data_IF_929527501137
#
_entry.id   IF_929527501137
#
_cell.length_a   1.000
_cell.length_b   1.000
_cell.length_c   1.000
_cell.angle_alpha   90.00
_cell.angle_beta   90.00
_cell.angle_gamma   90.00
#
_symmetry.space_group_name_H-M   'P 1'
#
loop_
_entity.id
_entity.type
_entity.pdbx_description
1 polymer ?
#
# COMPACT_ATOMS: atom_id res chain seq x y z
N UNK A 1 -44.09 32.41 -22.34
CA UNK A 1 -43.81 31.60 -21.46
C UNK A 1 -42.24 31.18 -21.99
N UNK A 2 -41.09 32.27 -21.47
CA UNK A 2 -39.66 31.90 -21.59
C UNK A 2 -39.38 30.90 -21.18
N UNK A 3 -39.00 30.19 -21.93
CA UNK A 3 -38.03 28.85 -21.77
C UNK A 3 -36.34 29.33 -21.20
N UNK A 4 -36.29 29.09 -19.92
CA UNK A 4 -34.68 29.37 -19.01
C UNK A 4 -33.96 28.06 -19.99
N UNK A 5 -33.23 28.47 -21.20
CA UNK A 5 -32.12 27.89 -21.34
C UNK A 5 -30.90 27.86 -19.96
N UNK A 6 -31.34 26.92 -19.16
CA UNK A 6 -30.38 26.52 -17.86
C UNK A 6 -29.02 26.47 -18.57
N UNK A 7 -28.12 27.28 -18.28
CA UNK A 7 -26.24 26.92 -19.22
C UNK A 7 -26.07 25.51 -18.00
N UNK A 8 -25.98 24.24 -19.10
CA UNK A 8 -25.17 23.42 -19.01
C UNK A 8 -23.61 24.04 -17.98
N UNK A 9 -23.56 23.89 -16.80
CA UNK A 9 -22.12 23.94 -16.51
C UNK A 9 -21.64 22.74 -16.26
N UNK A 10 -20.46 22.59 -17.22
CA UNK A 10 -20.19 21.35 -17.13
C UNK A 10 -18.87 21.23 -15.87
N UNK A 11 -18.98 19.90 -15.20
CA UNK A 11 -18.48 19.99 -13.97
C UNK A 11 -17.11 19.90 -14.75
N UNK A 12 -15.92 20.75 -13.91
CA UNK A 12 -14.71 20.61 -13.87
C UNK A 12 -14.05 19.87 -13.29
N UNK A 13 -12.90 18.66 -13.89
CA UNK A 13 -12.48 17.69 -13.08
C UNK A 13 -10.94 18.46 -13.19
N UNK A 14 -9.97 18.97 -12.20
CA UNK A 14 -8.90 18.99 -12.09
C UNK A 14 -8.07 18.00 -12.63
N UNK A 15 -6.68 18.48 -13.10
CA UNK A 15 -5.78 17.28 -13.51
C UNK A 15 -5.01 16.99 -12.60
N UNK A 16 -4.49 16.06 -12.26
CA UNK A 16 -3.96 15.33 -11.19
C UNK A 16 -2.49 16.16 -11.04
N UNK A 17 -1.89 16.67 -11.89
CA UNK A 17 -0.85 17.57 -11.87
C UNK A 17 -0.54 18.75 -11.08
N UNK A 18 -2.39 19.15 -10.72
CA UNK A 18 -2.36 20.30 -10.15
C UNK A 18 -2.30 20.25 -8.35
N UNK A 19 -2.27 18.65 -8.52
CA UNK A 19 -1.86 18.57 -6.66
C UNK A 19 -0.88 17.87 -5.78
N UNK A 20 -0.72 17.02 -7.04
CA UNK A 20 0.74 15.94 -6.79
C UNK A 20 1.62 15.89 -7.98
N UNK A 21 2.91 16.26 -7.87
CA UNK A 21 3.94 16.50 -9.02
C UNK A 21 5.16 15.20 -8.28
N UNK A 22 5.76 14.64 -9.39
CA UNK A 22 6.57 13.61 -9.14
C UNK A 22 7.85 14.09 -8.20
N UNK A 23 7.79 15.07 -7.72
CA UNK A 23 8.75 15.40 -6.47
C UNK A 23 7.99 15.05 -5.36
N UNK A 24 6.98 15.29 -5.06
CA UNK A 24 6.37 14.43 -4.23
C UNK A 24 6.01 13.08 -4.07
N UNK A 25 6.76 12.18 -4.90
CA UNK A 25 6.71 11.11 -5.06
C UNK A 25 8.00 10.38 -4.73
N UNK A 26 8.08 9.31 -3.90
CA UNK A 26 9.61 8.76 -3.49
C UNK A 26 10.71 8.67 -4.52
N UNK A 27 11.53 8.86 -4.35
CA UNK A 27 13.05 9.04 -4.84
C UNK A 27 12.79 7.82 -5.83
N UNK A 28 13.02 6.60 -5.13
CA UNK A 28 12.72 5.24 -5.61
C UNK A 28 11.69 5.16 -7.01
N UNK A 29 11.03 6.19 -6.90
CA UNK A 29 9.75 5.74 -8.22
C UNK A 29 10.31 7.08 -9.25
N UNK A 30 11.19 8.09 -9.13
CA UNK A 30 12.16 8.80 -9.99
C UNK A 30 12.34 8.45 -11.20
N UNK A 31 12.78 6.85 -11.53
CA UNK A 31 13.07 6.18 -12.24
C UNK A 31 12.00 6.34 -13.13
N UNK A 32 10.83 6.19 -13.12
CA UNK A 32 9.86 6.57 -14.54
C UNK A 32 9.83 8.19 -14.32
N UNK A 33 10.13 8.73 -13.86
CA UNK A 33 9.56 10.84 -13.71
C UNK A 33 9.07 11.30 -14.72
N UNK A 34 9.76 10.56 -16.26
CA UNK A 34 8.97 11.46 -17.86
C UNK A 34 7.98 10.96 -18.02
N UNK A 35 7.71 9.22 -17.78
CA UNK A 35 6.33 8.62 -17.82
C UNK A 35 5.32 9.35 -17.02
N UNK A 36 5.48 9.21 -15.76
CA UNK A 36 4.55 9.51 -14.85
C UNK A 36 4.02 11.07 -14.77
N UNK A 37 5.41 12.09 -15.07
CA UNK A 37 5.20 13.42 -15.64
C UNK A 37 4.06 13.35 -16.46
N UNK A 38 4.14 13.23 -17.92
CA UNK A 38 3.26 13.08 -18.65
C UNK A 38 2.12 12.12 -18.62
N UNK A 39 1.63 11.57 -17.58
CA UNK A 39 0.54 10.63 -17.35
C UNK A 39 -0.08 11.73 -16.10
N UNK A 40 0.32 12.37 -15.23
CA UNK A 40 -0.21 12.99 -14.02
C UNK A 40 -0.95 14.19 -14.76
N UNK A 41 -0.27 15.12 -16.14
CA UNK A 41 -0.65 15.92 -16.71
C UNK A 41 -1.93 16.13 -17.37
N UNK A 42 -2.29 14.48 -18.12
CA UNK A 42 -3.59 14.17 -19.03
C UNK A 42 -4.55 13.73 -17.98
N UNK A 43 -4.03 13.26 -16.96
CA UNK A 43 -5.08 12.28 -15.96
C UNK A 43 -6.12 13.24 -15.30
N UNK A 44 -7.49 13.16 -15.85
CA UNK A 44 -8.18 13.99 -14.81
C UNK A 44 -8.40 12.98 -14.12
N UNK A 45 -9.41 13.40 -12.90
CA UNK A 45 -9.57 12.69 -11.86
C UNK A 45 -10.95 13.85 -10.52
N UNK A 46 -11.25 12.69 -9.77
CA UNK A 46 -12.69 13.20 -8.65
C UNK A 46 -11.93 12.28 -7.62
N UNK A 47 -12.20 12.31 -6.12
CA UNK A 47 -12.41 12.13 -4.71
C UNK A 47 -11.01 11.97 -4.72
N UNK A 48 -9.91 12.45 -4.78
CA UNK A 48 -8.47 11.90 -4.42
C UNK A 48 -8.35 11.93 -2.62
N UNK A 49 -7.82 11.45 -2.13
CA UNK A 49 -7.76 11.01 -1.04
C UNK A 49 -6.18 10.68 -0.52
N UNK A 50 -5.80 11.40 0.20
CA UNK A 50 -4.01 10.97 0.88
C UNK A 50 -3.95 10.88 1.77
N UNK A 51 -3.22 10.24 2.41
CA UNK A 51 -2.27 10.02 4.14
C UNK A 51 -1.10 9.66 3.63
N UNK A 52 0.33 10.35 4.57
CA UNK A 52 0.85 9.81 4.82
C UNK A 52 1.73 10.11 5.70
N UNK A 53 2.63 8.86 6.49
CA UNK A 53 2.90 8.73 7.47
C UNK A 53 3.59 10.22 8.55
N UNK A 54 3.98 10.47 9.46
CA UNK A 54 4.55 11.49 10.30
C UNK A 54 6.39 11.47 9.99
N UNK A 55 6.72 10.25 9.74
CA UNK A 55 7.83 9.69 9.51
C UNK A 55 8.29 10.01 8.17
N UNK A 56 7.52 9.90 7.18
CA UNK A 56 7.38 9.83 5.72
C UNK A 56 7.66 8.40 4.37
N UNK A 57 7.83 7.36 5.81
CA UNK A 57 8.32 6.14 5.50
C UNK A 57 6.64 5.25 5.10
N UNK A 58 5.68 5.79 4.76
CA UNK A 58 4.50 5.30 4.61
C UNK A 58 3.88 6.10 3.73
N UNK A 59 2.86 6.43 2.65
CA UNK A 59 2.00 6.83 2.18
C UNK A 59 0.68 6.17 1.33
N UNK A 60 -0.31 6.65 1.17
CA UNK A 60 -1.64 6.18 0.35
C UNK A 60 -2.27 7.16 -0.26
N UNK A 61 -2.57 6.73 -1.42
CA UNK A 61 -3.26 7.77 -2.51
C UNK A 61 -4.32 6.82 -3.10
N UNK A 62 -5.52 7.16 -3.42
CA UNK A 62 -6.68 7.14 -3.57
C UNK A 62 -7.23 8.21 -4.23
N UNK A 63 -7.86 7.54 -5.97
CA UNK A 63 -8.89 8.82 -6.50
C UNK A 63 -9.57 7.61 -7.31
N UNK A 64 -10.29 8.45 -8.05
CA UNK A 64 -10.99 7.80 -9.27
C UNK A 64 -10.42 8.99 -11.00
N UNK A 65 -9.85 8.40 -12.00
CA UNK A 65 -9.55 8.44 -13.09
C UNK A 65 -10.90 8.83 -14.09
N UNK A 66 -11.06 9.88 -14.54
CA UNK A 66 -12.33 10.20 -14.99
C UNK A 66 -11.67 10.54 -16.43
N UNK A 67 -12.68 9.66 -17.08
CA UNK A 67 -12.77 9.87 -18.31
C UNK A 67 -14.17 10.11 -19.08
N UNK A 68 -14.67 10.73 -20.54
CA UNK A 68 -15.35 10.86 -21.38
C UNK A 68 -16.20 9.12 -20.97
N UNK A 69 -17.88 9.04 -20.59
CA UNK A 69 -18.23 7.99 -20.83
C UNK A 69 -17.97 6.92 -21.93
N UNK A 70 -17.48 5.76 -21.59
CA UNK A 70 -17.09 4.61 -22.60
C UNK A 70 -18.41 3.86 -22.18
N UNK A 71 -19.34 3.55 -23.67
CA UNK A 71 -20.43 2.92 -23.67
C UNK A 71 -20.69 2.48 -24.62
N UNK A 72 -21.92 1.63 -25.29
CA UNK A 72 -22.73 1.19 -26.45
C UNK A 72 -24.12 0.79 -26.41
N UNK A 73 -24.36 1.54 -27.29
CA UNK A 73 -25.81 1.58 -27.27
C UNK A 73 -26.33 0.40 -27.43
N UNK A 74 -27.58 -0.57 -26.68
CA UNK A 74 -28.04 -1.72 -26.59
C UNK A 74 -29.46 -1.96 -27.65
N UNK A 75 -29.89 -2.87 -28.15
CA UNK A 75 -31.21 -2.77 -28.60
C UNK A 75 -31.98 -2.62 -27.12
N UNK A 76 -33.56 -2.17 -27.61
CA UNK A 76 -34.72 -1.90 -26.71
C UNK A 76 -34.14 -0.35 -26.28
N UNK A 77 -33.16 0.42 -26.61
CA UNK A 77 -32.96 1.58 -25.47
C UNK A 77 -32.27 1.04 -24.03
N UNK A 78 -31.77 0.31 -23.71
CA UNK A 78 -29.73 0.08 -23.38
C UNK A 78 -29.23 0.29 -23.21
N UNK A 79 -28.66 0.62 -22.24
CA UNK A 79 -26.86 1.28 -22.63
C UNK A 79 -25.91 0.46 -22.06
N UNK A 80 -24.65 -0.02 -23.08
CA UNK A 80 -23.87 -0.81 -21.88
C UNK A 80 -22.28 0.24 -21.48
N UNK A 81 -22.63 0.40 -20.12
CA UNK A 81 -21.29 1.31 -19.77
C UNK A 81 -20.19 0.42 -19.11
N UNK A 82 -19.22 1.11 -19.30
CA UNK A 82 -17.43 0.77 -18.76
C UNK A 82 -17.53 2.13 -17.61
N UNK A 83 -17.13 1.20 -15.99
CA UNK A 83 -17.14 1.56 -14.89
C UNK A 83 -18.00 3.26 -14.51
N UNK A 84 -19.25 2.94 -14.55
CA UNK A 84 -20.60 4.04 -14.45
C UNK A 84 -19.86 4.75 -13.09
N UNK A 85 -20.51 5.95 -12.72
CA UNK A 85 -20.22 6.45 -11.51
C UNK A 85 -21.68 6.05 -10.97
N UNK A 86 -21.74 6.37 -9.42
CA UNK A 86 -22.39 5.33 -8.33
C UNK A 86 -23.30 6.99 -8.34
N UNK A 87 -23.62 8.51 -8.59
CA UNK A 87 -23.94 9.09 -8.69
C UNK A 87 -25.20 9.69 -9.81
N UNK A 88 -25.02 8.62 -10.91
CA UNK A 88 -25.97 8.59 -12.15
C UNK A 88 -25.40 10.21 -13.03
N UNK A 89 -23.92 10.36 -13.01
CA UNK A 89 -23.86 11.08 -14.27
C UNK A 89 -23.23 10.62 -15.98
N UNK A 90 -24.33 10.05 -16.59
CA UNK A 90 -24.06 8.96 -17.58
C UNK A 90 -22.84 9.83 -18.64
N UNK A 91 -22.34 10.65 -18.28
CA UNK A 91 -21.31 11.54 -19.29
C UNK A 91 -20.01 11.18 -18.57
N UNK A 92 -19.78 10.45 -17.97
CA UNK A 92 -18.25 9.83 -17.74
C UNK A 92 -18.22 8.53 -17.26
N UNK A 93 -17.02 7.83 -17.37
CA UNK A 93 -16.48 6.52 -16.65
C UNK A 93 -15.13 7.28 -15.15
N UNK A 94 -15.17 7.00 -14.20
CA UNK A 94 -15.15 7.16 -12.93
C UNK A 94 -13.85 5.35 -12.75
N UNK A 95 -12.60 5.49 -13.06
CA UNK A 95 -12.06 4.40 -12.72
C UNK A 95 -11.01 4.60 -11.21
N UNK A 96 -11.08 3.80 -10.21
CA UNK A 96 -11.30 3.70 -9.24
C UNK A 96 -9.86 3.29 -8.84
N UNK A 97 -8.51 4.29 -8.53
CA UNK A 97 -7.02 3.62 -8.46
C UNK A 97 -6.83 3.92 -6.95
N UNK A 98 -5.60 3.00 -6.16
CA UNK A 98 -5.20 2.92 -4.97
C UNK A 98 -3.67 2.86 -5.65
N UNK A 99 -2.79 3.50 -4.45
CA UNK A 99 -1.68 3.20 -5.14
C UNK A 99 -1.24 3.56 -3.00
N UNK A 100 -0.39 2.49 -2.78
CA UNK A 100 -0.14 3.18 -1.33
C UNK A 100 1.57 2.31 -1.44
N UNK A 101 2.53 2.66 -0.28
CA UNK A 101 3.51 2.23 -0.09
C UNK A 101 4.30 2.27 1.06
N UNK A 102 5.25 1.57 1.71
CA UNK A 102 6.06 1.51 3.00
C UNK A 102 7.05 1.40 2.91
N UNK A 103 8.02 2.32 3.20
CA UNK A 103 9.27 1.78 3.04
C UNK A 103 10.32 2.51 4.47
N UNK A 104 9.93 1.48 5.55
CA UNK A 104 10.48 1.75 6.92
C UNK A 104 11.31 2.05 6.87
N UNK A 105 12.63 1.83 6.60
CA UNK A 105 13.80 2.38 6.39
C UNK A 105 13.98 3.95 6.55
N UNK A 106 13.05 4.41 5.62
CA UNK A 106 12.75 6.04 6.04
C UNK A 106 12.19 6.73 6.91
N UNK A 107 12.23 6.31 7.73
CA UNK A 107 11.72 6.35 8.97
C UNK A 107 12.55 6.70 10.12
N UNK A 108 14.02 5.75 9.99
CA UNK A 108 15.30 6.08 10.53
C UNK A 108 16.47 6.66 9.84
N UNK A 109 16.60 6.34 8.64
CA UNK A 109 16.92 7.38 8.03
C UNK A 109 16.25 8.11 6.81
N UNK A 110 16.33 9.66 6.73
CA UNK A 110 15.75 10.20 5.99
C UNK A 110 16.00 10.74 4.69
N UNK A 111 17.20 9.76 4.31
CA UNK A 111 18.26 9.84 3.34
C UNK A 111 18.83 8.62 3.29
N UNK A 112 18.60 7.13 2.91
CA UNK A 112 19.10 5.71 2.57
C UNK A 112 19.58 5.49 1.19
N UNK A 113 20.43 5.61 1.10
CA UNK A 113 20.67 5.26 -0.61
C UNK A 113 20.85 3.57 -0.93
N UNK A 114 19.95 2.97 -0.78
CA UNK A 114 20.02 1.52 -0.96
C UNK A 114 20.73 1.20 -2.45
N UNK A 115 21.14 1.72 -3.35
CA UNK A 115 22.18 1.89 -4.41
C UNK A 115 23.89 1.77 -3.81
N UNK A 116 24.31 2.10 -2.68
CA UNK A 116 25.22 2.17 -2.66
C UNK A 116 25.64 1.34 -0.88
N UNK A 117 24.59 0.99 -0.28
CA UNK A 117 24.35 0.14 0.84
C UNK A 117 25.34 -1.31 0.57
N UNK A 118 26.36 -1.23 1.40
CA UNK A 118 27.36 -2.62 1.60
C UNK A 118 26.29 -3.52 2.42
N UNK A 119 25.55 -4.80 1.56
CA UNK A 119 24.96 -5.86 1.94
C UNK A 119 26.01 -7.16 2.51
N UNK A 120 27.26 -6.25 3.14
CA UNK A 120 28.40 -6.99 3.79
C UNK A 120 28.43 -6.72 5.44
N UNK A 121 28.86 -7.27 6.09
CA UNK A 121 28.24 -7.61 7.96
C UNK A 121 29.09 -6.29 8.34
N UNK A 122 30.05 -5.77 7.64
CA UNK A 122 30.28 -3.97 8.14
C UNK A 122 29.00 -2.85 7.70
N UNK A 123 28.38 -3.13 6.67
CA UNK A 123 27.30 -2.35 6.28
C UNK A 123 25.93 -2.68 7.33
N UNK A 124 25.80 -3.77 6.95
CA UNK A 124 24.88 -4.17 8.87
C UNK A 124 25.24 -3.56 9.97
N UNK A 125 26.30 -3.84 10.42
CA UNK A 125 26.92 -3.20 11.48
C UNK A 125 26.92 -1.66 11.50
N UNK A 126 27.26 -0.90 10.89
CA UNK A 126 27.06 0.31 11.02
C UNK A 126 25.85 1.14 10.53
N UNK A 127 24.82 0.44 9.60
CA UNK A 127 23.70 0.61 9.67
C UNK A 127 22.51 -0.10 11.36
N UNK A 128 23.03 -1.07 11.55
CA UNK A 128 22.03 -1.10 13.12
C UNK A 128 22.40 -0.69 14.03
N UNK A 129 24.05 -0.18 14.35
CA UNK A 129 23.99 0.64 15.42
C UNK A 129 23.59 2.58 14.77
N UNK A 130 22.84 2.66 14.08
CA UNK A 130 22.58 4.17 13.79
C UNK A 130 20.92 3.67 14.00
N UNK A 131 20.76 2.63 13.46
CA UNK A 131 18.76 2.67 13.43
C UNK A 131 18.78 1.97 15.22
N UNK A 132 19.23 1.33 15.97
CA UNK A 132 19.08 1.45 17.57
C UNK A 132 19.38 2.75 18.62
N UNK A 133 20.34 3.31 17.59
CA UNK A 133 20.60 4.99 18.34
C UNK A 133 21.95 4.19 19.18
N UNK A 134 22.73 3.30 18.69
CA UNK A 134 23.73 2.78 19.63
C UNK A 134 24.96 3.76 19.91
N UNK A 135 25.12 3.80 20.84
CA UNK A 135 26.11 4.79 21.49
C UNK A 135 27.57 4.05 21.78
N UNK A 136 28.75 4.67 21.94
CA UNK A 136 30.25 4.20 21.62
C UNK A 136 30.24 3.28 23.21
N UNK A 137 29.00 3.73 23.96
CA UNK A 137 29.84 2.84 25.19
C UNK A 137 28.96 1.95 25.45
N UNK A 138 27.68 2.15 24.97
CA UNK A 138 26.75 0.60 24.41
C UNK A 138 27.81 -0.22 23.39
N UNK A 139 28.37 0.56 22.29
CA UNK A 139 29.21 -0.52 21.69
C UNK A 139 30.13 -1.55 22.63
N UNK A 140 30.76 -1.06 23.01
CA UNK A 140 32.08 -1.37 24.30
C UNK A 140 31.23 -2.39 25.25
N UNK A 141 30.43 -1.86 25.41
CA UNK A 141 29.55 -2.87 26.69
C UNK A 141 28.67 -4.35 26.02
N UNK A 142 28.07 -4.11 24.84
CA UNK A 142 28.27 -5.59 24.06
C UNK A 142 28.89 -6.07 23.47
N UNK A 143 29.97 -5.61 23.00
CA UNK A 143 31.77 -6.10 23.06
C UNK A 143 31.88 -7.29 23.87
N UNK A 144 32.10 -6.51 25.20
CA UNK A 144 32.35 -6.95 26.45
C UNK A 144 31.64 -8.04 26.70
N UNK A 145 30.10 -7.76 26.40
CA UNK A 145 29.40 -8.97 26.77
C UNK A 145 29.61 -9.95 26.23
N UNK A 146 29.45 -9.99 24.88
CA UNK A 146 29.13 -10.57 23.91
C UNK A 146 30.64 -12.01 23.44
N UNK A 147 31.37 -11.27 23.40
CA UNK A 147 32.71 -11.88 22.81
C UNK A 147 33.98 -11.97 24.29
N UNK A 148 33.66 -11.42 25.06
CA UNK A 148 34.59 -11.15 26.31
C UNK A 148 34.43 -12.28 27.52
N UNK A 149 35.22 -13.47 27.52
CA UNK A 149 35.19 -14.21 28.44
C UNK A 149 36.38 -14.38 29.50
N UNK A 150 36.33 -13.50 30.34
CA UNK A 150 37.63 -13.29 31.22
C UNK A 150 38.66 -14.45 31.13
N UNK A 151 40.11 -14.09 30.85
CA UNK A 151 40.81 -15.25 30.57
C UNK A 151 41.81 -14.94 32.36
N UNK A 152 41.75 -15.77 33.00
CA UNK A 152 42.50 -15.70 34.81
C UNK A 152 41.31 -14.65 35.62
N UNK A 153 42.50 -14.33 36.66
CA UNK A 153 41.66 -13.25 36.97
C UNK A 153 41.68 -11.94 36.97
N UNK A 154 41.58 -11.73 35.51
CA UNK A 154 41.25 -10.57 35.17
C UNK A 154 39.68 -9.75 34.61
N UNK A 155 39.53 -8.68 35.04
CA UNK A 155 38.21 -7.77 34.24
C UNK A 155 37.64 -8.09 32.55
N UNK A 156 36.92 -8.29 32.07
CA UNK A 156 36.51 -8.16 30.90
C UNK A 156 36.91 -6.74 30.04
N UNK A 157 37.15 -5.99 30.90
CA UNK A 157 37.67 -4.63 30.11
C UNK A 157 39.04 -4.37 30.51
N UNK A 158 39.71 -5.40 31.27
CA UNK A 158 41.63 -5.44 30.77
C UNK A 158 41.27 -5.94 29.60
N UNK A 159 40.90 -7.42 29.49
CA UNK A 159 41.25 -8.12 28.59
C UNK A 159 40.89 -7.29 26.65
N UNK A 160 39.88 -6.76 27.45
CA UNK A 160 39.53 -5.24 25.84
C UNK A 160 40.96 -5.20 26.07
N UNK A 161 41.72 -3.84 26.88
CA UNK A 161 42.54 -3.11 26.63
C UNK A 161 43.68 -3.75 25.93
N UNK A 162 44.26 -5.26 26.27
CA UNK A 162 45.01 -5.91 25.91
C UNK A 162 45.11 -6.22 24.80
N UNK A 163 43.80 -6.60 24.21
CA UNK A 163 43.45 -7.43 23.12
C UNK A 163 43.44 -5.69 22.12
N UNK A 164 43.12 -4.41 22.22
CA UNK A 164 43.33 -3.33 21.60
C UNK A 164 45.18 -3.01 21.63
N UNK A 165 46.02 -3.09 22.57
CA UNK A 165 47.46 -3.04 22.80
C UNK A 165 47.78 -3.93 21.86
N UNK A 166 47.57 -5.41 21.97
CA UNK A 166 47.91 -6.47 20.99
C UNK A 166 47.78 -5.82 19.09
N UNK A 167 46.34 -5.37 18.78
CA UNK A 167 46.27 -4.41 17.72
C UNK A 167 46.97 -3.40 17.41
N UNK A 168 47.18 -2.63 18.36
CA UNK A 168 47.78 -1.12 18.30
C UNK A 168 49.05 -1.09 19.27
N UNK A 169 50.22 -1.66 19.24
CA UNK A 169 51.07 -1.66 20.01
C UNK A 169 51.53 -0.65 20.74
N UNK A 170 52.07 0.56 19.65
CA UNK A 170 51.89 2.12 20.44
C UNK A 170 50.95 2.59 21.12
N UNK A 171 49.25 2.21 21.20
CA UNK A 171 48.75 3.01 21.92
C UNK A 171 48.97 3.09 23.74
N UNK A 172 49.85 1.63 24.06
CA UNK A 172 50.25 1.51 25.31
C UNK A 172 49.19 1.85 26.28
N UNK A 173 48.20 1.47 26.22
CA UNK A 173 46.80 1.62 27.55
C UNK A 173 46.40 1.11 28.37
N UNK A 174 46.49 1.67 29.40
CA UNK A 174 46.58 1.07 30.83
C UNK A 174 45.15 1.53 31.14
N UNK A 175 44.28 0.74 32.41
CA UNK A 175 43.37 1.11 32.94
C UNK A 175 43.77 1.70 34.24
N UNK A 176 43.30 2.71 35.02
CA UNK A 176 43.79 3.87 35.74
C UNK A 176 43.18 2.72 37.32
N UNK A 177 44.44 2.61 37.77
CA UNK A 177 44.93 2.03 38.94
C UNK A 177 43.59 2.54 40.32
N UNK A 178 42.79 1.25 40.66
CA UNK A 178 42.10 1.73 41.66
C UNK A 178 40.35 2.22 41.54
N UNK A 179 40.48 2.27 40.19
CA UNK A 179 38.93 2.72 39.60
C UNK A 179 38.20 1.18 38.80
N UNK A 180 37.17 1.12 39.41
CA UNK A 180 36.33 0.18 38.58
C UNK A 180 36.09 0.54 37.13
N UNK A 181 36.44 -0.45 36.08
CA UNK A 181 36.53 0.12 34.55
C UNK A 181 35.01 0.00 34.35
N UNK A 182 34.70 1.18 33.40
CA UNK A 182 33.26 1.06 32.64
C UNK A 182 33.76 1.28 31.12
N UNK A 183 32.28 1.34 30.84
CA UNK A 183 32.47 1.29 29.14
C UNK A 183 33.03 2.42 28.80
N UNK A 184 31.94 3.84 29.74
CA UNK A 184 32.99 4.80 29.42
C UNK A 184 34.26 5.39 29.70
N UNK A 185 34.76 5.06 30.98
CA UNK A 185 36.32 4.96 30.73
C UNK A 185 37.04 4.73 29.63
N UNK A 186 36.65 3.19 28.91
CA UNK A 186 37.27 2.78 28.10
C UNK A 186 37.66 3.95 26.64
N UNK A 187 36.03 3.66 26.61
CA UNK A 187 35.55 4.92 25.35
C UNK A 187 36.34 5.92 25.39
N UNK A 188 36.22 6.76 26.77
CA UNK A 188 36.98 7.60 26.51
C UNK A 188 38.77 7.80 26.87
N UNK A 189 39.66 6.36 27.19
CA UNK A 189 40.84 6.24 26.56
C UNK A 189 41.28 5.81 25.33
N UNK A 190 40.28 4.88 25.08
CA UNK A 190 40.83 4.57 23.29
C UNK A 190 40.71 5.70 22.23
N UNK A 191 40.03 6.76 22.83
CA UNK A 191 39.04 7.96 21.84
C UNK A 191 40.35 9.18 22.12
N UNK A 192 41.14 9.27 23.12
CA UNK A 192 41.73 10.62 23.07
C UNK A 192 43.16 9.08 22.91
N UNK A 193 43.48 8.54 22.33
CA UNK A 193 44.57 7.96 22.09
C UNK A 193 45.01 8.23 20.39
N UNK A 194 46.00 9.20 20.36
CA UNK A 194 46.77 9.49 18.43
C UNK A 194 47.16 8.58 17.82
N UNK A 195 47.31 6.80 18.86
CA UNK A 195 47.88 6.03 17.85
C UNK A 195 46.85 5.13 17.23
N UNK A 196 45.63 5.14 17.80
CA UNK A 196 44.30 4.58 17.80
C UNK A 196 43.91 5.40 16.34
N UNK A 197 44.01 4.95 15.01
CA UNK A 197 43.25 5.58 14.09
C UNK A 197 41.89 5.64 13.60
N UNK A 198 40.96 4.14 14.01
CA UNK A 198 39.54 3.80 14.06
C UNK A 198 39.05 4.64 14.82
N UNK A 199 37.58 4.82 14.89
CA UNK A 199 36.99 5.14 15.54
C UNK A 199 36.09 4.32 16.23
N UNK A 200 35.50 3.60 17.86
CA UNK A 200 34.91 2.95 18.36
C UNK A 200 34.44 1.76 17.65
N UNK A 201 33.33 2.13 16.95
CA UNK A 201 32.67 1.31 16.01
C UNK A 201 33.58 0.26 15.15
N UNK A 202 34.64 1.12 14.17
CA UNK A 202 35.21 0.22 13.51
C UNK A 202 36.26 -0.34 14.27
N UNK A 203 36.68 0.04 14.92
CA UNK A 203 37.73 -0.73 16.11
C UNK A 203 37.03 -2.37 16.60
N UNK A 204 35.87 -2.04 17.26
CA UNK A 204 35.57 -3.13 18.17
C UNK A 204 34.70 -3.99 16.60
N UNK A 205 34.42 -3.79 15.62
CA UNK A 205 34.32 -4.66 14.18
C UNK A 205 35.48 -5.14 13.82
N UNK A 206 36.46 -4.85 13.50
CA UNK A 206 37.73 -5.32 13.49
C UNK A 206 38.22 -6.39 14.43
N UNK A 207 37.92 -6.38 15.22
CA UNK A 207 38.41 -7.07 17.03
C UNK A 207 37.73 -8.40 16.73
N UNK A 208 36.08 -7.92 16.70
CA UNK A 208 35.35 -9.36 17.64
C UNK A 208 34.69 -9.65 16.40
N UNK A 209 34.50 -8.89 15.17
CA UNK A 209 33.10 -9.28 14.43
C UNK A 209 33.78 -9.28 12.97
N UNK A 210 34.66 -9.23 12.52
CA UNK A 210 34.92 -9.59 11.31
C UNK A 210 36.38 -10.57 11.19
N UNK A 211 36.42 -11.03 10.19
CA UNK A 211 36.87 -12.45 9.54
C UNK A 211 37.05 -12.48 8.49
N UNK A 212 38.43 -13.58 8.23
CA UNK A 212 38.77 -13.83 6.96
C UNK A 212 37.18 -14.64 6.20
N UNK A 213 36.68 -15.92 6.99
CA UNK A 213 35.44 -16.00 6.95
C UNK A 213 33.86 -15.08 7.21
N UNK A 214 33.53 -14.65 5.45
CA UNK A 214 32.07 -14.21 5.76
C UNK A 214 31.43 -14.68 6.87
N UNK A 215 30.91 -16.38 7.08
CA UNK A 215 30.11 -16.90 7.75
C UNK A 215 30.02 -16.56 9.22
N UNK A 216 31.43 -16.86 9.37
CA UNK A 216 32.00 -16.19 10.83
C UNK A 216 31.61 -14.67 11.16
N UNK A 217 31.62 -14.10 10.18
CA UNK A 217 31.54 -12.40 10.79
C UNK A 217 29.49 -12.19 10.81
N UNK A 218 29.29 -13.27 9.84
CA UNK A 218 27.70 -13.15 10.11
C UNK A 218 26.98 -13.42 11.71
N UNK A 219 27.77 -14.92 11.54
CA UNK A 219 27.48 -14.84 13.10
C UNK A 219 27.80 -14.49 14.18
N UNK A 220 29.08 -13.64 14.46
CA UNK A 220 29.36 -12.89 15.59
C UNK A 220 28.57 -11.35 15.43
N UNK A 221 28.49 -11.17 14.03
CA UNK A 221 27.55 -10.01 14.26
C UNK A 221 26.10 -9.78 14.48
N UNK A 222 25.17 -10.84 14.53
CA UNK A 222 24.38 -11.94 15.16
C UNK A 222 24.30 -11.83 16.85
N UNK A 223 25.65 -12.37 17.24
CA UNK A 223 25.56 -12.53 18.78
C UNK A 223 26.30 -11.12 19.33
N UNK A 224 26.22 -10.03 18.72
CA UNK A 224 26.47 -8.54 18.94
C UNK A 224 25.37 -8.11 19.10
N UNK A 225 24.39 -8.14 17.98
CA UNK A 225 22.97 -7.61 18.04
C UNK A 225 22.14 -8.60 18.77
N UNK A 226 21.99 -9.68 19.57
CA UNK A 226 21.47 -10.41 19.94
C UNK A 226 20.55 -10.00 21.11
N UNK A 227 20.84 -8.96 21.85
CA UNK A 227 20.07 -8.39 22.56
C UNK A 227 18.88 -7.61 22.22
N UNK A 228 19.57 -7.03 20.93
CA UNK A 228 18.33 -5.72 20.54
C UNK A 228 17.78 -6.67 19.36
N UNK A 229 17.92 -7.16 18.29
CA UNK A 229 17.51 -8.27 17.52
C UNK A 229 17.47 -9.89 17.26
N UNK A 230 16.72 -9.90 18.06
CA UNK A 230 17.05 -11.56 18.42
C UNK A 230 16.90 -12.87 17.44
N UNK A 231 16.01 -11.82 16.43
CA UNK A 231 15.25 -12.88 15.23
C UNK A 231 16.88 -12.63 14.09
N UNK A 232 17.60 -12.04 14.56
CA UNK A 232 19.11 -11.69 13.49
C UNK A 232 18.89 -10.48 13.46
N UNK A 233 20.05 -9.87 12.79
CA UNK A 233 19.92 -8.57 12.66
C UNK A 233 20.02 -8.10 11.07
N UNK A 234 20.27 -9.36 10.22
CA UNK A 234 20.27 -9.34 9.19
C UNK A 234 18.94 -9.19 8.40
N UNK A 235 18.70 -10.38 8.42
CA UNK A 235 16.48 -10.28 8.92
C UNK A 235 16.32 -8.94 8.88
N UNK A 236 16.47 -8.36 10.34
CA UNK A 236 15.51 -7.24 10.42
C UNK A 236 15.99 -6.04 9.65
N UNK A 237 16.67 -5.83 9.37
CA UNK A 237 17.70 -4.85 8.56
C UNK A 237 16.59 -5.19 7.39
N UNK A 238 17.02 -6.40 6.30
CA UNK A 238 16.77 -6.79 5.27
C UNK A 238 14.56 -6.44 5.54
N UNK A 239 14.24 -7.01 5.81
CA UNK A 239 13.02 -6.76 6.57
C UNK A 239 12.83 -4.76 5.76
N UNK A 240 13.42 -3.86 7.14
CA UNK A 240 13.23 -2.89 6.62
C UNK A 240 13.84 -2.04 5.50
N UNK A 241 14.92 -2.67 4.89
CA UNK A 241 15.56 -2.33 3.27
C UNK A 241 14.20 -2.05 2.26
N UNK A 242 13.29 -3.83 2.57
CA UNK A 242 12.80 -3.82 1.44
C UNK A 242 11.72 -3.01 1.24
N UNK A 243 11.43 -2.25 0.69
CA UNK A 243 10.20 -1.47 -0.26
C UNK A 243 8.96 -2.43 -0.36
N UNK A 244 7.83 -1.89 0.40
CA UNK A 244 6.52 -2.33 -0.11
C UNK A 244 5.66 -1.75 -0.88
N UNK A 245 5.21 -1.39 -1.72
CA UNK A 245 4.51 -0.78 -2.59
C UNK A 245 2.72 -1.97 -3.12
N UNK A 246 1.58 -1.59 -3.46
CA UNK A 246 0.49 -1.78 -4.01
C UNK A 246 -0.46 -1.16 -4.43
N UNK A 247 -0.50 -1.01 -5.51
CA UNK A 247 -1.26 -0.45 -6.62
C UNK A 247 -3.02 -0.90 -7.10
N UNK A 248 -3.72 -1.04 -6.86
CA UNK A 248 -5.39 -1.25 -7.93
C UNK A 248 -5.88 -0.48 -8.17
N UNK A 249 -6.43 -0.91 -8.89
CA UNK A 249 -7.49 -0.64 -10.34
C UNK A 249 -9.22 -1.52 -10.08
N UNK A 250 -9.80 -0.82 -9.90
CA UNK A 250 -11.08 -1.81 -10.43
C UNK A 250 -12.28 -1.24 -11.57
N UNK A 251 -12.13 -1.90 -12.43
CA UNK A 251 -13.36 -2.28 -13.15
C UNK A 251 -14.82 -2.54 -13.14
N UNK A 252 -15.16 -1.94 -13.74
CA UNK A 252 -16.94 -2.68 -13.57
C UNK A 252 -17.83 -2.56 -14.82
N UNK A 253 -18.95 -2.98 -14.91
CA UNK A 253 -19.95 -2.69 -15.95
C UNK A 253 -21.02 -2.45 -15.26
N UNK A 254 -22.04 -1.76 -16.56
CA UNK A 254 -23.43 -1.46 -15.73
C UNK A 254 -24.08 -1.22 -16.98
N UNK A 255 -25.54 -2.18 -17.07
CA UNK A 255 -26.29 -1.45 -18.36
C UNK A 255 -27.73 -0.62 -17.38
N UNK A 256 -27.70 0.33 -17.78
CA UNK A 256 -28.17 1.69 -18.26
C UNK A 256 -29.91 1.09 -18.92
N UNK A 257 -30.58 1.56 -18.06
CA UNK A 257 -31.98 1.28 -18.38
C UNK A 257 -32.98 2.61 -19.35
N UNK A 258 -33.66 2.45 -20.11
CA UNK A 258 -34.60 3.29 -20.28
C UNK A 258 -35.76 3.55 -19.24
N UNK A 259 -36.26 5.21 -18.58
CA UNK A 259 -36.91 5.35 -18.18
C UNK A 259 -38.21 4.50 -18.18
N UNK A 260 -38.71 4.42 -19.33
CA UNK A 260 -40.12 3.38 -19.89
C UNK A 260 -39.63 2.13 -19.25
N UNK A 261 -38.79 1.61 -18.89
CA UNK A 261 -39.04 0.11 -18.58
C UNK A 261 -37.98 0.48 -17.16
N UNK A 262 -37.36 0.83 -16.73
CA UNK A 262 -36.93 1.37 -14.99
C UNK A 262 -36.99 2.61 -14.85
N UNK A 263 -37.70 3.15 -13.81
CA UNK A 263 -37.70 4.56 -13.43
C UNK A 263 -37.02 4.85 -12.45
N UNK A 264 -36.00 5.44 -11.99
CA UNK A 264 -35.67 5.67 -10.75
C UNK A 264 -36.46 6.60 -9.70
N UNK A 265 -36.74 5.42 -8.74
CA UNK A 265 -37.92 6.42 -7.48
C UNK A 265 -36.86 6.20 -6.22
N UNK A 266 -37.56 7.27 -5.35
CA UNK A 266 -37.18 6.87 -4.14
C UNK A 266 -38.27 5.98 -3.25
N UNK A 267 -37.78 5.41 -1.70
CA UNK A 267 -38.60 4.46 -1.47
C UNK A 267 -40.13 4.61 -0.93
N UNK A 268 -40.41 6.09 -1.07
CA UNK A 268 -42.02 6.45 -1.08
C UNK A 268 -42.53 6.72 -2.19
N UNK A 269 -41.72 6.51 -3.60
CA UNK A 269 -42.62 6.01 -4.92
C UNK A 269 -42.27 7.51 -5.80
N UNK A 270 -41.57 8.61 -5.33
CA UNK A 270 -41.20 10.05 -5.83
C UNK A 270 -40.15 9.77 -6.85
N UNK A 271 -40.53 10.32 -8.18
CA UNK A 271 -39.31 10.01 -9.35
C UNK A 271 -37.97 11.11 -8.50
N UNK A 272 -36.78 10.57 -9.07
CA UNK A 272 -35.75 10.98 -8.94
C UNK A 272 -35.72 11.61 -10.52
N UNK A 273 -35.34 12.86 -10.31
CA UNK A 273 -35.29 13.38 -11.58
C UNK A 273 -34.29 13.90 -12.53
N UNK A 274 -34.29 13.70 -13.83
CA UNK A 274 -32.45 13.29 -14.48
C UNK A 274 -31.81 12.44 -14.04
N UNK A 275 -32.28 11.34 -13.74
CA UNK A 275 -31.59 9.82 -13.28
C UNK A 275 -32.22 8.92 -14.27
N UNK A 276 -31.33 7.86 -14.19
CA UNK A 276 -31.82 6.60 -15.50
C UNK A 276 -31.15 5.65 -14.34
N UNK A 277 -31.93 4.18 -14.16
CA UNK A 277 -31.69 3.02 -13.49
C UNK A 277 -30.56 2.36 -14.34
N UNK A 278 -29.66 2.04 -13.76
CA UNK A 278 -28.82 1.40 -13.79
C UNK A 278 -28.38 -0.01 -13.33
N UNK A 279 -28.42 -1.07 -13.59
CA UNK A 279 -27.66 -2.58 -13.36
C UNK A 279 -25.94 -2.38 -12.96
N UNK A 280 -25.11 -2.39 -12.28
CA UNK A 280 -23.83 -2.82 -12.52
C UNK A 280 -23.28 -3.63 -11.58
N UNK A 281 -22.87 -4.18 -12.22
CA UNK A 281 -22.44 -5.51 -12.08
C UNK A 281 -20.88 -6.03 -12.42
N UNK A 282 -20.29 -7.02 -12.22
CA UNK A 282 -18.85 -7.49 -12.81
C UNK A 282 -17.97 -6.29 -12.33
N UNK A 283 -17.51 -6.78 -11.17
CA UNK A 283 -16.80 -5.69 -10.15
C UNK A 283 -15.01 -6.87 -10.42
N UNK A 284 -14.32 -6.29 -10.92
CA UNK A 284 -12.58 -6.53 -11.24
C UNK A 284 -11.65 -5.98 -10.86
N UNK A 285 -11.12 -6.28 -9.44
CA UNK A 285 -10.50 -4.96 -8.95
C UNK A 285 -8.52 -5.66 -9.42
N UNK A 286 -7.92 -4.95 -9.83
CA UNK A 286 -6.41 -5.73 -10.47
C UNK A 286 -5.84 -5.16 -9.40
N UNK A 287 -4.72 -5.59 -8.72
CA UNK A 287 -3.43 -5.10 -8.26
C UNK A 287 -2.24 -6.04 -8.50
N UNK A 288 -1.00 -5.39 -7.50
CA UNK A 288 -0.23 -5.33 -8.15
C UNK A 288 0.67 -5.08 -6.90
N UNK A 289 1.24 -6.01 -6.04
CA UNK A 289 1.80 -6.08 -5.24
C UNK A 289 3.14 -6.90 -5.17
N UNK A 290 3.77 -6.12 -3.94
CA UNK A 290 5.57 -5.67 -4.17
C UNK A 290 5.20 -7.40 -3.52
N UNK A 291 4.83 -7.80 -2.21
CA UNK A 291 5.19 -9.16 -1.25
C UNK A 291 4.20 -10.49 -1.93
N UNK A 292 2.91 -10.38 -2.66
CA UNK A 292 2.12 -11.26 -3.24
C UNK A 292 2.03 -11.06 -4.72
N UNK A 293 3.02 -10.12 -5.79
CA UNK A 293 2.72 -10.13 -7.03
C UNK A 293 1.50 -9.59 -7.66
N UNK A 294 1.13 -10.05 -9.02
CA UNK A 294 0.26 -9.36 -9.86
C UNK A 294 -0.99 -10.10 -9.66
N UNK A 295 -2.11 -9.41 -9.31
CA UNK A 295 -3.23 -11.00 -9.24
C UNK A 295 -4.92 -9.64 -9.57
N UNK A 296 -5.75 -10.38 -9.71
CA UNK A 296 -6.99 -9.98 -10.06
C UNK A 296 -7.99 -10.61 -8.46
N UNK A 297 -9.17 -9.74 -7.67
CA UNK A 297 -10.20 -10.00 -7.39
C UNK A 297 -11.48 -9.77 -8.13
N UNK A 298 -12.54 -11.04 -8.32
CA UNK A 298 -13.56 -11.05 -8.96
C UNK A 298 -14.64 -11.08 -8.41
N UNK A 299 -15.54 -10.18 -8.79
CA UNK A 299 -17.02 -10.01 -8.05
C UNK A 299 -17.75 -10.03 -8.86
N UNK A 300 -18.58 -11.25 -9.12
CA UNK A 300 -19.73 -11.16 -10.60
C UNK A 300 -21.27 -10.50 -10.22
N UNK A 301 -21.19 -10.45 -9.01
CA UNK A 301 -22.56 -9.72 -8.35
C UNK A 301 -22.82 -8.82 -8.69
N UNK A 302 -24.31 -8.38 -8.84
CA UNK A 302 -24.47 -6.91 -9.27
C UNK A 302 -25.96 -6.39 -8.65
N UNK A 303 -25.95 -4.86 -8.70
CA UNK A 303 -26.94 -4.11 -7.93
C UNK A 303 -27.91 -3.05 -8.36
N UNK A 304 -28.89 -2.39 -8.75
CA UNK A 304 -29.49 -1.25 -9.25
C UNK A 304 -28.87 0.08 -8.28
N UNK A 305 -28.82 0.63 -9.07
CA UNK A 305 -28.39 2.28 -9.01
C UNK A 305 -29.27 3.68 -9.63
N UNK A 306 -30.18 3.97 -9.16
CA UNK A 306 -30.27 4.06 -7.58
C UNK A 306 -30.39 2.84 -7.00
N UNK A 307 -30.64 2.45 -5.81
CA UNK A 307 -31.28 1.12 -5.39
C UNK A 307 -32.60 0.80 -5.78
N UNK A 308 -33.45 1.87 -5.85
CA UNK A 308 -34.98 1.65 -6.11
C UNK A 308 -35.37 2.29 -7.36
N UNK A 309 -36.04 1.52 -8.03
CA UNK A 309 -36.91 1.72 -9.28
C UNK A 309 -38.41 1.38 -9.56
N UNK A 310 -39.10 2.21 -10.51
CA UNK A 310 -40.65 1.57 -10.93
C UNK A 310 -40.52 0.77 -11.98
N UNK A 311 -41.11 -0.07 -12.18
CA UNK A 311 -41.25 -1.23 -13.09
C UNK A 311 -42.00 -0.24 -14.22
N UNK A 312 -41.90 0.47 -15.24
CA UNK A 312 -42.44 0.88 -16.28
C UNK A 312 -43.72 1.95 -15.42
N UNK A 313 -44.84 2.13 -15.85
CA UNK A 313 -46.20 2.58 -15.16
C UNK A 313 -47.21 1.64 -14.36
N UNK A 314 -46.26 0.35 -14.06
CA UNK A 314 -47.29 -0.55 -12.71
C UNK A 314 -47.21 -0.24 -11.20
N UNK A 315 -46.60 0.64 -11.33
CA UNK A 315 -46.41 1.09 -9.76
C UNK A 315 -45.79 0.30 -8.84
N UNK A 316 -45.06 -1.04 -9.06
CA UNK A 316 -44.00 -1.99 -8.53
C UNK A 316 -43.17 -1.40 -8.27
N UNK A 317 -42.38 -0.97 -7.14
CA UNK A 317 -41.02 -0.37 -7.25
C UNK A 317 -40.11 -1.93 -6.36
N UNK A 318 -39.03 -1.84 -7.17
CA UNK A 318 -38.22 -3.14 -7.04
C UNK A 318 -36.59 -2.67 -6.18
N UNK A 319 -36.16 -3.38 -5.59
CA UNK A 319 -34.92 -3.22 -5.29
C UNK A 319 -34.05 -4.67 -5.24
N UNK A 320 -33.05 -4.53 -6.04
CA UNK A 320 -32.58 -6.01 -6.70
C UNK A 320 -31.15 -5.52 -6.01
N UNK A 321 -30.28 -6.53 -5.16
CA UNK A 321 -28.77 -6.27 -4.58
C UNK A 321 -28.79 -8.00 -5.14
N UNK A 322 -27.13 -8.11 -5.21
CA UNK A 322 -25.91 -9.30 -5.22
C UNK A 322 -26.83 -10.45 -6.71
N UNK A 323 -27.61 -9.66 -7.65
CA UNK A 323 -27.61 -10.46 -8.53
C UNK A 323 -26.64 -10.93 -9.64
N UNK A 324 -27.14 -11.85 -9.86
CA UNK A 324 -25.71 -12.95 -11.29
C UNK A 324 -26.59 -13.04 -12.49
N UNK A 325 -26.35 -12.30 -13.77
CA UNK A 325 -26.79 -12.35 -15.06
C UNK A 325 -26.58 -13.26 -15.65
N UNK A 326 -27.03 -14.56 -16.30
CA UNK A 326 -26.80 -15.25 -16.72
C UNK A 326 -27.20 -15.27 -18.37
N UNK A 327 -26.80 -15.16 -19.10
CA UNK A 327 -26.77 -15.32 -20.76
C UNK A 327 -26.61 -16.10 -21.87
N UNK A 328 -25.75 -17.16 -21.07
CA UNK A 328 -24.92 -18.06 -21.93
C UNK A 328 -25.90 -18.96 -22.55
N UNK A 329 -25.31 -19.86 -23.66
CA UNK A 329 -26.58 -20.40 -24.22
C UNK A 329 -25.73 -21.87 -23.96
N UNK A 330 -24.31 -21.57 -23.93
CA UNK A 330 -23.75 -22.91 -23.24
C UNK A 330 -22.96 -23.43 -22.11
N UNK A 331 -23.31 -22.42 -21.50
CA UNK A 331 -22.76 -22.64 -19.68
C UNK A 331 -23.70 -22.02 -18.78
N UNK A 332 -23.70 -22.37 -17.50
CA UNK A 332 -24.57 -21.39 -16.61
C UNK A 332 -23.70 -20.68 -15.62
N UNK A 333 -24.04 -19.96 -14.72
CA UNK A 333 -23.41 -19.64 -13.78
C UNK A 333 -23.79 -20.64 -12.30
N UNK A 334 -22.96 -21.22 -11.53
CA UNK A 334 -22.85 -21.95 -10.14
C UNK A 334 -24.31 -22.21 -9.70
N UNK A 335 -24.92 -21.41 -9.62
CA UNK A 335 -26.53 -20.97 -8.48
C UNK A 335 -27.47 -21.61 -9.81
N UNK A 336 -27.00 -21.73 -10.91
CA UNK A 336 -28.17 -21.69 -11.73
C UNK A 336 -28.28 -23.61 -12.08
N UNK A 337 -26.57 -23.92 -11.89
CA UNK A 337 -26.53 -25.44 -12.57
C UNK A 337 -26.57 -26.23 -10.57
N UNK A 338 -26.25 -25.42 -9.53
CA UNK A 338 -27.17 -26.15 -8.57
C UNK A 338 -28.96 -26.29 -8.09
N UNK A 339 -29.08 -25.21 -8.90
CA UNK A 339 -30.98 -25.59 -8.71
C UNK A 339 -31.03 -26.56 -10.08
N UNK A 340 -30.61 -26.86 -10.62
CA UNK A 340 -30.61 -27.95 -11.81
C UNK A 340 -31.52 -27.31 -13.32
N UNK A 341 -30.95 -26.20 -13.42
CA UNK A 341 -31.20 -25.58 -14.91
C UNK A 341 -30.44 -26.22 -15.66
N UNK A 342 -31.39 -26.05 -17.19
CA UNK A 342 -29.66 -26.71 -18.36
C UNK A 342 -29.07 -26.05 -18.50
N UNK A 343 -27.87 -26.33 -19.47
CA UNK A 343 -26.70 -25.31 -19.53
C UNK A 343 -27.02 -24.15 -20.35
N UNK A 344 -28.68 -23.91 -21.05
CA UNK A 344 -28.74 -22.95 -21.71
C UNK A 344 -29.93 -21.97 -21.11
N UNK A 345 -29.57 -22.32 -20.12
CA UNK A 345 -30.76 -21.13 -19.22
C UNK A 345 -30.14 -20.02 -18.98
N UNK A 346 -30.59 -18.97 -19.74
CA UNK A 346 -31.02 -17.73 -19.72
C UNK A 346 -31.81 -16.83 -18.49
N UNK A 347 -31.12 -16.15 -17.80
CA UNK A 347 -32.09 -16.08 -16.16
C UNK A 347 -30.87 -14.56 -15.65
N UNK A 348 -32.29 -14.37 -14.33
CA UNK A 348 -31.23 -13.61 -13.74
C UNK A 348 -31.16 -14.01 -11.64
N UNK A 349 -30.00 -14.53 -11.55
CA UNK A 349 -30.52 -15.17 -9.98
C UNK A 349 -30.22 -13.52 -9.75
N UNK A 350 -31.65 -13.70 -8.39
CA UNK A 350 -31.67 -12.35 -7.53
C UNK A 350 -31.33 -13.00 -6.23
N UNK A 351 -30.20 -12.88 -4.99
CA UNK A 351 -29.99 -13.33 -3.87
C UNK A 351 -30.83 -12.41 -2.80
N UNK A 352 -31.07 -10.83 -2.81
CA UNK A 352 -31.84 -9.98 -2.13
C UNK A 352 -32.49 -9.41 -3.31
N UNK A 353 -34.32 -9.21 -3.13
CA UNK A 353 -35.08 -9.00 -3.64
C UNK A 353 -36.14 -8.12 -2.82
N UNK A 354 -36.42 -6.60 -3.05
CA UNK A 354 -37.77 -6.12 -2.67
C UNK A 354 -38.72 -5.62 -3.23
N UNK A 355 -40.13 -6.06 -3.19
CA UNK A 355 -41.17 -5.80 -4.21
C UNK A 355 -41.94 -4.68 -3.42
N UNK A 356 -42.20 -3.03 -3.67
CA UNK A 356 -43.27 -2.66 -2.85
C UNK A 356 -44.01 -1.98 -3.99
N UNK A 357 -45.50 -2.30 -3.46
CA UNK A 357 -46.57 -1.72 -4.13
C UNK A 357 -46.88 -0.56 -3.79
N UNK A 358 -46.61 0.72 -4.80
CA UNK A 358 -46.97 2.15 -4.14
C UNK A 358 -48.32 2.41 -4.18
N UNK A 359 -48.84 3.10 -3.30
CA UNK A 359 -50.33 3.07 -2.98
C UNK A 359 -51.03 3.91 -4.20
N UNK A 360 -51.06 3.68 -5.58
CA UNK A 360 -52.01 4.61 -6.03
C UNK A 360 -53.31 3.50 -6.84
N UNK A 361 -54.13 4.54 -6.31
CA UNK A 361 -55.73 3.75 -6.94
C UNK A 361 -55.72 3.47 -7.84
N UNK A 362 -56.06 1.88 -7.87
CA UNK A 362 -55.54 1.31 -9.27
C UNK A 362 -57.62 1.16 -9.54
N UNK A 363 -57.63 2.50 -10.61
CA UNK A 363 -58.94 3.16 -11.30
C UNK A 363 -58.51 2.18 -12.39
N UNK A 364 -59.47 0.92 -12.57
CA UNK A 364 -59.47 0.34 -13.72
C UNK A 364 -60.92 0.96 -14.20
N UNK A 365 -60.27 1.20 -15.84
CA UNK A 365 -61.43 2.30 -16.61
C UNK A 365 -61.46 1.12 -17.86
#
# INVERSE_FOLDING_TARGET
MTTLNKAVTRRYYPRLSEHMSVDDLPEFLHFAESPLNTLLDNIHYRNFQYSKSYQGDAAFYSLDVVSKNIGIDLPFGLRLMLNPVDDGDPSISAFPVSVQYEWVVLAFLRSFDLHNFSFSPDGFFGLGLKLFNVTNEQVVALAVKSFINPLNDKSKYQQLIDEVNLRYPAAGLNLPPGQVPTAASVVTLISQNANISKVIPDLIFDLYISSADIAISGKRLSTFFNTIAPNGIENYISDLLTPKAKATLTLSAGIEFPTSVLQPVNLDGSVIPNTKTMFKFGEATFYIDTEVGIGTQLEFDGSLIPNYSRIGNTGFIIEIKKAKLDLSQTTNIPEADAAGYPSDFTGLYVQEAMIKVSKYNFCFV
#
